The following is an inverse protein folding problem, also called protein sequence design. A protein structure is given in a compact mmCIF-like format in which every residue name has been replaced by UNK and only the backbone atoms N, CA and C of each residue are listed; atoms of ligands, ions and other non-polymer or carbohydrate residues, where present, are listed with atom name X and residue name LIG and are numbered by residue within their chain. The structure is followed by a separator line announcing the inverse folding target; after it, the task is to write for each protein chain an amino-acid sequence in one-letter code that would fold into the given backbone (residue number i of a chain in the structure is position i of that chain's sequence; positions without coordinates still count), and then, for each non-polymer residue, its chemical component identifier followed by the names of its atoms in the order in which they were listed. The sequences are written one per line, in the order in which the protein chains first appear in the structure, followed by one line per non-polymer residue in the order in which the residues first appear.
data_IF_545097115600
#
_entry.id   IF_545097115600
#
_cell.length_a   1.000
_cell.length_b   1.000
_cell.length_c   1.000
_cell.angle_alpha   90.00
_cell.angle_beta   90.00
_cell.angle_gamma   90.00
#
_symmetry.space_group_name_H-M   'P 1'
#
loop_
_entity.id
_entity.type
_entity.pdbx_description
1 polymer ?
#
# COMPACT_ATOMS: atom_id res chain seq x y z
N UNK A 1 41.21 -3.40 22.10
CA UNK A 1 40.67 -2.35 21.45
C UNK A 1 40.71 -2.29 20.11
N UNK A 2 41.81 -1.87 19.41
CA UNK A 2 40.77 -1.98 17.99
C UNK A 2 39.85 -3.08 17.44
N UNK A 3 40.20 -4.11 17.53
CA UNK A 3 39.58 -5.24 17.34
C UNK A 3 37.93 -4.87 17.68
N UNK A 4 37.72 -4.48 18.89
CA UNK A 4 35.90 -4.10 18.96
C UNK A 4 35.78 -3.10 19.07
N UNK A 5 36.71 -1.57 18.51
CA UNK A 5 35.94 -0.62 17.70
C UNK A 5 36.17 -1.28 16.81
N UNK A 6 36.44 -1.33 15.44
CA UNK A 6 36.33 -2.10 14.05
C UNK A 6 34.79 -2.61 13.73
N UNK A 7 34.76 -4.07 15.15
CA UNK A 7 33.76 -4.30 15.16
C UNK A 7 32.27 -3.58 15.20
N UNK A 8 32.33 -2.44 16.51
CA UNK A 8 31.48 -1.73 16.68
C UNK A 8 30.82 -1.06 15.45
N UNK A 9 31.83 -0.22 14.60
CA UNK A 9 32.01 0.31 13.50
C UNK A 9 31.30 -0.05 12.17
N UNK A 10 31.53 -1.48 12.24
CA UNK A 10 30.51 -2.34 10.97
C UNK A 10 29.11 -2.78 11.73
N UNK A 11 28.91 -3.36 12.90
CA UNK A 11 27.64 -3.06 13.34
C UNK A 11 26.62 -1.56 12.83
N UNK A 12 27.29 -0.27 12.88
CA UNK A 12 26.80 1.36 13.00
C UNK A 12 26.66 0.92 11.59
N UNK A 13 27.12 0.79 10.54
CA UNK A 13 27.41 0.91 8.98
C UNK A 13 26.05 -0.08 8.58
N UNK A 14 25.93 -1.14 8.81
CA UNK A 14 24.97 -2.30 8.67
C UNK A 14 23.55 -1.11 9.28
N UNK A 15 23.67 -1.07 10.60
CA UNK A 15 22.65 -0.10 10.90
C UNK A 15 21.88 0.76 10.43
N UNK A 16 22.39 1.83 9.57
CA UNK A 16 22.17 2.77 8.85
C UNK A 16 21.53 2.34 7.39
N UNK A 17 22.44 1.22 7.16
CA UNK A 17 22.12 0.94 5.68
C UNK A 17 20.71 -0.01 6.39
N UNK A 18 20.55 -0.46 6.89
CA UNK A 18 19.50 -0.88 7.19
C UNK A 18 17.91 -0.20 7.28
N UNK A 19 18.07 0.65 8.00
CA UNK A 19 17.26 1.87 8.31
C UNK A 19 17.03 2.27 7.04
N UNK A 20 18.10 3.01 5.93
CA UNK A 20 17.93 3.29 4.64
C UNK A 20 17.21 2.19 3.78
N UNK A 21 17.32 1.44 4.22
CA UNK A 21 16.43 -0.24 3.02
C UNK A 21 14.76 -0.14 3.76
N UNK A 22 15.18 0.11 5.28
CA UNK A 22 13.32 -0.02 5.92
C UNK A 22 12.59 1.05 5.08
N UNK A 23 13.15 2.24 5.19
CA UNK A 23 12.71 3.88 4.00
C UNK A 23 12.26 3.29 2.88
N UNK A 24 13.39 2.94 2.16
CA UNK A 24 13.55 2.50 1.19
C UNK A 24 11.96 1.48 0.57
N UNK A 25 11.67 0.48 1.43
CA UNK A 25 10.35 -0.45 1.14
C UNK A 25 9.16 0.12 1.43
N UNK A 26 9.00 0.74 2.81
CA UNK A 26 8.04 1.26 3.16
C UNK A 26 7.74 2.90 2.51
N UNK A 27 8.47 3.38 1.27
CA UNK A 27 8.02 4.68 0.96
C UNK A 27 7.67 3.85 -0.46
N UNK A 28 8.04 2.54 -0.94
CA UNK A 28 7.90 1.84 -2.55
C UNK A 28 6.51 1.47 -2.13
N UNK A 29 6.27 0.65 -0.90
CA UNK A 29 4.94 0.21 -0.95
C UNK A 29 3.81 1.24 -1.13
N UNK A 30 4.45 2.87 -0.36
CA UNK A 30 2.94 3.78 -0.28
C UNK A 30 3.19 4.49 -1.55
N UNK A 31 4.11 4.86 -2.51
CA UNK A 31 3.87 4.84 -3.87
C UNK A 31 3.53 3.81 -4.26
N UNK A 32 3.60 2.66 -4.78
CA UNK A 32 2.84 1.77 -5.33
C UNK A 32 1.18 1.61 -5.17
N UNK A 33 0.76 1.58 -3.54
CA UNK A 33 -0.55 2.10 -3.11
C UNK A 33 -1.09 2.95 -3.51
N UNK A 34 -0.62 4.37 -3.57
CA UNK A 34 -1.20 5.63 -3.90
C UNK A 34 -1.61 5.82 -5.33
N UNK A 35 -0.72 4.92 -6.30
CA UNK A 35 -0.68 5.48 -7.83
C UNK A 35 -2.07 4.92 -7.97
N UNK A 36 -3.05 5.21 -8.68
CA UNK A 36 -4.39 5.32 -9.17
C UNK A 36 -4.57 4.81 -10.39
N UNK A 37 -5.59 3.26 -10.56
CA UNK A 37 -5.98 2.48 -11.64
C UNK A 37 -5.70 3.75 -13.14
N UNK A 38 -6.37 4.58 -12.91
CA UNK A 38 -6.79 5.72 -14.09
C UNK A 38 -5.58 6.07 -14.39
N UNK A 39 -4.64 6.56 -13.41
CA UNK A 39 -3.02 6.95 -14.00
C UNK A 39 -2.22 5.98 -14.54
N UNK A 40 -2.46 4.45 -13.72
CA UNK A 40 -1.84 3.26 -14.47
C UNK A 40 -2.06 3.23 -15.86
N UNK A 41 -3.36 2.87 -16.49
CA UNK A 41 -3.60 2.82 -17.26
C UNK A 41 -3.11 3.98 -18.43
N UNK A 42 -2.91 5.37 -18.36
CA UNK A 42 -2.78 6.58 -18.58
C UNK A 42 -0.90 6.33 -19.02
N UNK A 43 -0.24 5.76 -18.55
CA UNK A 43 1.14 5.38 -18.15
C UNK A 43 1.37 4.40 -19.51
N UNK A 44 0.65 3.27 -19.23
CA UNK A 44 0.55 2.15 -20.46
C UNK A 44 0.10 2.47 -21.56
N UNK A 45 -0.42 3.62 -22.13
CA UNK A 45 -0.83 4.51 -23.34
C UNK A 45 0.36 5.17 -23.65
N UNK A 46 0.70 5.75 -23.12
CA UNK A 46 2.29 6.16 -23.49
C UNK A 46 2.69 5.97 -23.61
N UNK A 47 3.22 4.58 -22.85
CA UNK A 47 4.04 3.31 -23.41
C UNK A 47 5.55 4.28 -22.34
N UNK A 48 4.93 4.84 -21.11
CA UNK A 48 6.10 4.51 -20.15
C UNK A 48 7.05 3.47 -19.55
N UNK A 49 8.07 3.55 -19.62
CA UNK A 49 9.36 2.75 -19.24
C UNK A 49 8.61 2.33 -17.74
N UNK A 50 8.37 1.07 -17.86
CA UNK A 50 8.10 0.42 -16.21
C UNK A 50 6.61 0.25 -16.18
N UNK A 51 5.83 0.96 -16.93
CA UNK A 51 4.56 1.24 -16.70
C UNK A 51 3.59 -0.41 -16.94
N UNK A 52 4.15 -1.28 -17.54
CA UNK A 52 3.79 -2.83 -17.64
C UNK A 52 4.37 -3.02 -16.42
N UNK A 53 4.96 -3.50 -15.71
CA UNK A 53 5.18 -3.90 -14.51
C UNK A 53 4.59 -3.17 -13.59
N UNK A 54 4.35 -1.89 -13.35
CA UNK A 54 3.54 -1.57 -12.69
C UNK A 54 2.07 -1.92 -12.64
N UNK A 55 1.74 -2.10 -13.20
CA UNK A 55 0.10 -2.38 -14.20
C UNK A 55 0.37 -3.72 -13.46
N UNK A 56 1.30 -4.40 -14.02
CA UNK A 56 1.23 -6.33 -13.18
C UNK A 56 1.08 -6.54 -12.17
N UNK A 57 1.87 -5.77 -11.56
CA UNK A 57 1.98 -5.28 -9.99
C UNK A 57 0.93 -5.44 -9.06
N UNK A 58 0.47 -4.20 -9.86
CA UNK A 58 -1.38 -3.71 -9.54
C UNK A 58 -2.48 -5.05 -9.73
N UNK A 59 -1.69 -5.83 -10.21
CA UNK A 59 -2.86 -7.03 -10.78
C UNK A 59 -3.46 -8.19 -9.62
N UNK A 60 -2.31 -7.80 -8.73
CA UNK A 60 -2.65 -8.58 -7.51
C UNK A 60 -1.71 -7.71 -6.35
N UNK A 61 -2.59 -6.88 -5.52
CA UNK A 61 -2.14 -6.21 -4.53
C UNK A 61 -2.09 -6.91 -3.49
N UNK A 62 -2.97 -8.28 -3.47
CA UNK A 62 -2.51 -8.63 -1.78
C UNK A 62 -0.76 -9.38 -1.95
N UNK A 63 -0.38 -9.57 -3.51
CA UNK A 63 0.78 -10.37 -3.51
C UNK A 63 1.70 -9.21 -3.45
N UNK A 64 1.56 -7.90 -3.98
CA UNK A 64 1.99 -6.92 -3.62
C UNK A 64 2.66 -6.57 -2.04
N UNK A 65 1.70 -6.37 -1.42
CA UNK A 65 1.56 -6.04 -0.12
C UNK A 65 2.27 -7.13 0.35
N UNK A 66 2.23 -8.43 0.20
CA UNK A 66 2.78 -9.28 0.92
C UNK A 66 4.08 -9.57 0.80
N UNK A 67 4.74 -9.10 -0.45
CA UNK A 67 6.25 -9.03 -0.80
C UNK A 67 6.70 -7.95 -0.18
N UNK A 68 6.43 -7.04 0.05
CA UNK A 68 7.03 -5.85 0.71
C UNK A 68 7.03 -5.98 1.81
N UNK A 69 5.87 -6.42 2.19
CA UNK A 69 5.54 -6.41 3.79
C UNK A 69 6.51 -7.07 4.48
N UNK A 70 7.31 -8.19 3.75
CA UNK A 70 7.60 -9.33 4.14
C UNK A 70 9.20 -9.16 4.18
N UNK A 71 9.31 -8.20 3.51
CA UNK A 71 11.28 -7.19 3.15
C UNK A 71 11.43 -6.15 3.92
N UNK A 72 10.18 -5.81 4.24
CA UNK A 72 10.15 -4.73 4.94
C UNK A 72 10.42 -5.22 6.72
N UNK A 73 9.84 -6.18 7.67
CA UNK A 73 9.51 -6.61 8.36
C UNK A 73 10.85 -7.44 8.64
N UNK A 74 12.01 -8.20 7.64
CA UNK A 74 13.14 -8.63 7.66
C UNK A 74 14.26 -7.70 8.21
N UNK A 75 14.02 -6.65 7.65
CA UNK A 75 14.64 -5.39 7.14
C UNK A 75 14.79 -4.75 8.83
N UNK A 76 13.68 -4.62 9.29
CA UNK A 76 13.29 -3.68 10.56
C UNK A 76 13.90 -4.49 11.69
N UNK A 77 13.33 -6.03 12.09
CA UNK A 77 13.37 -7.28 12.55
C UNK A 77 15.15 -7.33 12.76
N UNK A 78 15.51 -7.32 11.72
CA UNK A 78 17.55 -7.56 11.89
C UNK A 78 17.60 -6.03 11.73
N UNK A 79 17.65 -5.02 12.09
CA UNK A 79 17.95 -3.61 12.53
C UNK A 79 17.54 -3.78 14.33
N UNK A 80 16.63 -3.69 14.32
CA UNK A 80 16.18 -4.15 16.02
C UNK A 80 16.89 -4.80 16.36
N UNK A 81 16.85 -6.05 16.41
CA UNK A 81 18.25 -6.91 16.69
C UNK A 81 19.77 -6.97 16.78
N UNK A 82 20.01 -6.28 15.52
CA UNK A 82 21.84 -5.54 15.92
C UNK A 82 21.91 -4.89 16.94
N UNK A 83 20.30 -3.36 17.06
CA UNK A 83 20.50 -2.57 17.73
C UNK A 83 21.03 -2.89 19.12
N UNK A 84 20.19 -3.93 19.71
CA UNK A 84 19.61 -4.77 20.94
C UNK A 84 20.94 -5.64 21.08
N UNK A 85 21.63 -6.36 20.30
CA UNK A 85 22.97 -6.47 20.61
C UNK A 85 23.82 -5.36 20.53
N UNK A 86 24.08 -4.56 20.06
CA UNK A 86 24.87 -3.34 19.90
C UNK A 86 24.78 -2.83 21.45
N UNK A 87 23.84 -2.49 21.96
CA UNK A 87 23.45 -1.81 22.88
C UNK A 87 23.38 -2.50 24.34
N UNK A 88 23.30 -4.01 24.02
CA UNK A 88 23.91 -4.89 24.97
C UNK A 88 25.69 -4.63 25.51
N UNK A 89 26.26 -4.98 24.38
CA UNK A 89 27.30 -4.63 24.56
C UNK A 89 28.28 -3.35 25.21
N UNK A 90 27.35 -2.21 25.13
CA UNK A 90 27.64 -1.13 25.29
C UNK A 90 27.68 -0.54 26.79
N UNK A 91 25.80 -1.00 27.05
CA UNK A 91 24.96 -0.83 28.19
C UNK A 91 24.67 -1.74 29.11
N UNK A 92 25.30 -2.71 28.87
CA UNK A 92 24.55 -4.07 29.56
C UNK A 92 23.05 -4.39 29.61
N UNK A 93 22.79 -4.85 30.91
CA UNK A 93 21.07 -5.23 31.13
C UNK A 93 20.28 -4.03 30.48
N UNK A 94 20.67 -2.63 30.78
CA UNK A 94 19.82 -1.88 31.02
C UNK A 94 19.75 -1.28 29.07
N UNK A 95 20.74 -1.53 27.89
CA UNK A 95 20.67 -1.51 26.44
C UNK A 95 19.64 -2.27 26.14
N UNK A 96 18.93 -2.65 26.31
CA UNK A 96 17.63 -3.64 25.63
C UNK A 96 16.60 -2.19 25.64
N UNK A 97 16.44 -1.53 26.72
CA UNK A 97 15.21 -0.60 27.14
C UNK A 97 15.93 0.65 26.14
N UNK A 98 17.29 1.39 26.24
CA UNK A 98 17.69 1.88 25.05
C UNK A 98 17.79 1.48 23.52
N UNK A 99 17.70 0.86 23.27
CA UNK A 99 18.01 0.16 22.27
C UNK A 99 16.39 -0.24 21.27
N UNK A 100 15.30 -0.55 22.33
CA UNK A 100 14.22 -0.04 21.81
C UNK A 100 13.64 0.86 21.12
N UNK A 101 13.74 2.02 22.22
CA UNK A 101 12.84 3.39 22.35
C UNK A 101 13.77 4.01 21.07
N UNK A 102 15.28 3.97 20.80
CA UNK A 102 16.09 4.88 19.49
C UNK A 102 15.60 4.21 18.79
N UNK A 103 15.24 2.55 18.47
CA UNK A 103 15.23 1.96 17.19
C UNK A 103 13.66 2.13 16.71
N UNK A 104 12.77 2.14 17.60
CA UNK A 104 11.21 2.80 17.83
C UNK A 104 11.48 3.84 16.79
N UNK A 105 11.99 5.32 17.47
CA UNK A 105 11.86 6.29 17.20
C UNK A 105 12.82 6.53 15.47
N UNK A 106 13.97 6.08 15.55
CA UNK A 106 14.58 5.98 14.12
C UNK A 106 13.92 5.05 13.46
N UNK A 107 12.96 3.83 12.93
CA UNK A 107 12.37 3.58 12.20
C UNK A 107 11.02 4.19 12.09
N UNK A 108 10.80 4.52 12.89
CA UNK A 108 9.43 5.67 12.82
C UNK A 108 9.45 6.86 11.95
N UNK A 109 10.35 7.42 12.20
CA UNK A 109 10.90 8.75 11.35
C UNK A 109 11.62 8.51 10.29
N UNK A 110 12.66 7.60 10.19
CA UNK A 110 13.93 7.42 9.17
C UNK A 110 13.00 6.51 8.03
N UNK A 111 12.26 5.31 8.68
CA UNK A 111 12.25 4.09 8.45
C UNK A 111 10.91 3.89 7.58
N UNK A 112 10.04 4.99 8.37
CA UNK A 112 8.50 4.96 7.45
C UNK A 112 7.95 6.26 7.15
N UNK A 113 7.18 6.80 8.32
CA UNK A 113 6.67 7.94 8.07
C UNK A 113 7.17 9.06 7.46
N UNK A 114 8.83 9.48 7.23
CA UNK A 114 9.34 10.49 6.57
C UNK A 114 9.20 9.67 5.13
N UNK A 115 9.82 8.76 4.60
CA UNK A 115 9.89 8.35 3.45
C UNK A 115 8.28 7.51 2.73
N UNK A 116 7.49 7.18 3.73
CA UNK A 116 6.26 6.98 3.30
C UNK A 116 5.33 8.29 2.58
N UNK A 117 5.44 9.81 3.66
CA UNK A 117 5.05 10.85 3.20
C UNK A 117 5.42 11.28 1.62
N UNK A 118 6.80 11.13 1.70
CA UNK A 118 7.82 12.00 0.31
C UNK A 118 7.05 10.97 -0.65
N UNK A 119 7.55 9.14 -0.80
CA UNK A 119 7.09 8.63 -1.91
C UNK A 119 5.48 9.02 -2.82
N UNK A 120 4.64 9.14 -1.71
CA UNK A 120 3.40 9.41 -1.84
C UNK A 120 3.21 11.03 -2.90
N UNK A 121 3.93 11.57 -2.72
CA UNK A 121 4.08 12.79 -3.46
C UNK A 121 4.61 12.87 -4.76
N UNK A 122 5.48 11.66 -4.93
CA UNK A 122 6.13 11.56 -5.96
C UNK A 122 6.44 10.09 -6.66
N UNK A 123 4.58 9.40 -6.25
CA UNK A 123 4.57 8.09 -6.10
C UNK A 123 3.97 7.49 -8.13
N UNK A 124 3.94 8.21 -9.29
CA UNK A 124 4.26 8.22 -10.48
C UNK A 124 5.51 7.66 -11.11
N UNK A 125 6.55 8.75 -10.54
CA UNK A 125 8.32 8.17 -11.05
C UNK A 125 8.50 7.06 -9.93
N UNK A 126 8.86 6.86 -8.89
CA UNK A 126 9.00 6.29 -7.71
C UNK A 126 8.44 4.59 -7.98
N UNK A 127 7.29 4.84 -8.22
CA UNK A 127 6.69 2.99 -9.01
C UNK A 127 7.21 2.71 -10.30
N UNK A 128 7.33 3.77 -10.89
CA UNK A 128 7.68 3.12 -12.50
C UNK A 128 9.10 2.92 -12.14
N UNK A 129 10.09 3.78 -11.07
CA UNK A 129 11.52 3.11 -10.62
C UNK A 129 11.75 2.24 -10.16
N UNK A 130 10.89 1.79 -9.57
CA UNK A 130 10.88 0.53 -8.38
C UNK A 130 10.31 -0.32 -8.81
N UNK A 131 9.38 -0.57 -9.79
CA UNK A 131 8.56 -1.48 -10.30
C UNK A 131 9.61 -2.88 -10.78
N UNK A 132 10.31 -2.91 -11.02
CA UNK A 132 11.33 -3.69 -12.02
C UNK A 132 12.22 -4.52 -10.26
N UNK A 133 12.53 -3.91 -9.71
CA UNK A 133 13.48 -4.54 -8.89
C UNK A 133 12.21 -5.34 -7.63
N UNK A 134 11.27 -4.62 -7.16
CA UNK A 134 9.52 -5.03 -6.37
C UNK A 134 8.97 -6.65 -7.01
N UNK A 135 9.27 -6.99 -8.64
CA UNK A 135 8.90 -7.78 -9.50
C UNK A 135 9.53 -8.70 -9.26
N UNK A 136 11.21 -8.44 -9.67
CA UNK A 136 12.18 -9.59 -9.00
C UNK A 136 12.25 -10.40 -7.44
N UNK A 137 11.94 -9.38 -6.56
CA UNK A 137 11.95 -9.48 -5.58
C UNK A 137 10.08 -10.36 -4.68
N UNK A 138 9.31 -9.90 -5.72
CA UNK A 138 7.99 -11.15 -5.50
C UNK A 138 8.38 -12.09 -6.45
N UNK A 139 8.99 -12.42 -7.15
CA UNK A 139 9.86 -13.80 -7.76
C UNK A 139 10.56 -14.50 -6.60
N UNK A 140 11.39 -13.65 -6.29
CA UNK A 140 12.66 -14.48 -4.97
C UNK A 140 11.80 -14.73 -4.09
N UNK A 141 10.89 -14.31 -3.47
CA UNK A 141 10.27 -14.88 -2.17
C UNK A 141 8.80 -15.55 -2.35
N UNK A 142 8.77 -15.86 -3.52
CA UNK A 142 7.30 -16.55 -4.00
C UNK A 142 6.64 -17.85 -3.30
N UNK A 143 8.03 -18.76 -2.73
CA UNK A 143 7.78 -19.75 -1.78
C UNK A 143 7.17 -19.06 -0.42
N UNK A 144 7.96 -17.80 0.22
CA UNK A 144 7.31 -17.37 1.18
C UNK A 144 5.81 -16.46 0.98
N UNK A 145 5.73 -16.66 0.07
CA UNK A 145 4.68 -15.28 -0.36
C UNK A 145 3.78 -16.84 -0.03
N UNK A 146 4.28 -17.92 -0.70
CA UNK A 146 2.87 -18.45 -0.70
C UNK A 146 2.05 -19.37 0.34
N UNK A 147 3.14 -19.47 0.97
CA UNK A 147 2.66 -20.27 2.49
C UNK A 147 1.84 -19.14 3.24
N UNK A 148 2.28 -18.18 3.34
CA UNK A 148 1.98 -16.97 3.99
C UNK A 148 0.67 -16.60 3.24
N UNK A 149 0.15 -16.59 2.26
CA UNK A 149 -0.93 -16.69 1.58
C UNK A 149 -2.16 -17.55 2.05
N UNK A 150 -1.50 -18.84 1.99
CA UNK A 150 -1.99 -20.29 2.67
C UNK A 150 -2.67 -19.68 4.03
N UNK A 151 -2.00 -19.21 4.89
CA UNK A 151 -2.22 -19.57 5.84
C UNK A 151 -3.00 -18.44 6.45
N UNK A 152 -3.12 -17.22 5.54
CA UNK A 152 -4.08 -15.94 5.64
C UNK A 152 -5.32 -16.43 5.07
N UNK A 153 -5.16 -16.79 3.69
CA UNK A 153 -6.50 -17.84 3.45
C UNK A 153 -7.39 -18.60 4.70
N UNK A 154 -6.60 -19.53 5.28
CA UNK A 154 -6.57 -20.51 6.62
C UNK A 154 -7.84 -19.65 7.83
N UNK A 155 -7.25 -18.87 8.31
CA UNK A 155 -8.01 -18.11 8.79
C UNK A 155 -8.46 -17.37 8.76
N UNK A 156 -9.18 -16.54 7.63
CA UNK A 156 -10.25 -16.06 7.20
C UNK A 156 -11.43 -17.05 7.14
N UNK A 157 -10.84 -17.90 6.68
CA UNK A 157 -11.84 -19.66 6.56
C UNK A 157 -12.57 -19.56 7.63
N UNK A 158 -11.19 -20.14 8.77
CA UNK A 158 -12.01 -20.40 10.41
C UNK A 158 -12.76 -18.87 11.47
N UNK A 159 -12.84 -17.87 10.77
CA UNK A 159 -13.45 -16.58 11.23
C UNK A 159 -14.61 -16.60 9.83
N UNK A 160 -14.64 -17.41 9.31
CA UNK A 160 -15.62 -17.37 8.22
C UNK A 160 -15.97 -16.15 7.60
N UNK A 161 -14.81 -15.32 6.96
CA UNK A 161 -14.67 -13.95 6.28
C UNK A 161 -14.79 -14.42 4.85
N UNK A 162 -15.67 -14.35 4.11
CA UNK A 162 -15.78 -14.43 1.97
C UNK A 162 -15.19 -13.44 1.90
N UNK A 163 -14.23 -13.46 0.92
CA UNK A 163 -13.95 -12.45 -0.11
C UNK A 163 -15.13 -12.30 -1.30
N UNK A 164 -16.15 -10.97 -0.39
CA UNK A 164 -17.04 -10.78 -1.73
C UNK A 164 -16.52 -9.17 -1.77
N UNK A 165 -15.95 -8.82 -3.14
CA UNK A 165 -15.40 -7.93 -3.63
C UNK A 165 -17.10 -7.17 -3.36
N UNK A 166 -16.76 -5.60 -2.40
CA UNK A 166 -17.75 -4.85 -1.97
C UNK A 166 -18.50 -4.07 -3.80
N UNK A 167 -19.43 -4.79 -4.43
CA UNK A 167 -20.35 -4.46 -5.50
C UNK A 167 -20.67 -2.93 -5.26
N UNK A 168 -20.62 -1.73 -6.43
CA UNK A 168 -20.41 -0.70 -6.61
C UNK A 168 -22.57 -0.63 -5.76
N UNK A 169 -22.82 0.33 -5.36
CA UNK A 169 -24.31 0.04 -4.82
C UNK A 169 -24.54 1.28 -5.71
N UNK A 170 -25.97 1.57 -5.91
CA UNK A 170 -26.64 2.74 -6.65
C UNK A 170 -26.24 3.82 -5.72
N UNK A 171 -26.50 4.21 -4.47
CA UNK A 171 -26.71 4.64 -3.22
C UNK A 171 -24.73 5.55 -3.59
N UNK A 172 -23.92 4.27 -2.91
CA UNK A 172 -22.34 4.70 -4.01
C UNK A 172 -22.22 5.71 -4.80
N UNK A 173 -22.78 4.95 -5.99
CA UNK A 173 -23.25 6.04 -7.35
C UNK A 173 -24.00 7.36 -7.28
N UNK A 174 -24.74 7.39 -6.77
CA UNK A 174 -25.67 8.71 -5.82
C UNK A 174 -24.43 9.49 -5.46
N UNK A 175 -23.93 8.95 -4.68
CA UNK A 175 -22.64 9.74 -3.77
C UNK A 175 -21.56 10.71 -4.28
N UNK A 176 -21.33 9.56 -5.34
CA UNK A 176 -19.90 10.02 -6.60
C UNK A 176 -20.39 11.11 -7.48
N UNK A 177 -21.64 10.93 -7.53
CA UNK A 177 -22.22 12.07 -8.47
C UNK A 177 -22.57 13.40 -7.91
N UNK A 178 -22.77 13.69 -6.78
CA UNK A 178 -23.43 14.42 -5.85
C UNK A 178 -21.69 15.16 -5.32
N UNK A 179 -20.89 14.42 -5.17
CA UNK A 179 -19.74 14.72 -4.67
C UNK A 179 -18.83 15.65 -6.29
N UNK A 180 -18.93 14.74 -7.29
CA UNK A 180 -18.89 15.40 -8.14
C UNK A 180 -19.00 16.84 -8.61
N UNK A 181 -20.42 17.03 -7.81
CA UNK A 181 -21.04 18.42 -8.51
C UNK A 181 -20.43 19.57 -7.39
N UNK A 182 -20.17 19.04 -6.42
CA UNK A 182 -19.80 20.06 -5.33
C UNK A 182 -18.12 20.35 -5.60
N UNK A 183 -18.15 19.34 -6.02
CA UNK A 183 -16.74 19.86 -6.34
C UNK A 183 -15.98 20.63 -8.27
N UNK A 184 -17.38 20.67 -8.53
CA UNK A 184 -17.60 21.51 -9.61
C UNK A 184 -17.13 21.08 -10.92
N UNK A 185 -16.97 19.21 -11.36
CA UNK A 185 -16.31 18.48 -11.81
C UNK A 185 -17.91 18.26 -12.84
N UNK A 186 -19.30 18.01 -12.23
CA UNK A 186 -20.29 17.81 -13.15
C UNK A 186 -20.85 19.13 -12.60
N UNK A 187 -21.94 19.61 -13.48
CA UNK A 187 -22.75 20.47 -13.35
C UNK A 187 -24.01 20.23 -12.94
N UNK A 188 -25.00 21.03 -12.25
CA UNK A 188 -26.38 20.51 -11.87
C UNK A 188 -27.40 20.03 -12.38
N UNK A 189 -27.58 20.50 -13.53
CA UNK A 189 -28.45 19.69 -15.12
C UNK A 189 -27.97 18.10 -15.25
N UNK A 190 -26.94 18.07 -15.38
CA UNK A 190 -26.09 16.46 -15.46
C UNK A 190 -26.73 15.77 -14.01
N UNK A 191 -26.31 16.75 -13.15
CA UNK A 191 -26.70 15.63 -12.04
C UNK A 191 -27.96 15.17 -11.52
N UNK A 192 -29.19 16.28 -12.25
CA UNK A 192 -30.42 16.16 -12.64
C UNK A 192 -31.01 14.58 -13.44
N UNK A 193 -30.39 15.31 -14.80
CA UNK A 193 -30.30 14.05 -15.48
C UNK A 193 -29.82 12.70 -14.68
N UNK A 194 -28.41 12.17 -14.14
CA UNK A 194 -28.49 11.12 -13.46
C UNK A 194 -29.52 10.72 -12.68
N UNK A 195 -29.58 11.49 -11.42
CA UNK A 195 -30.77 10.98 -10.68
C UNK A 195 -32.27 10.54 -11.05
N UNK A 196 -32.68 11.48 -12.66
CA UNK A 196 -33.94 11.16 -13.37
C UNK A 196 -33.68 9.57 -13.58
N UNK A 197 -31.96 9.08 -14.53
CA UNK A 197 -32.29 7.85 -15.07
C UNK A 197 -32.22 6.66 -13.76
N UNK A 198 -31.92 7.63 -12.76
CA UNK A 198 -31.74 6.45 -11.66
C UNK A 198 -33.15 5.96 -10.70
N UNK A 199 -34.07 6.86 -11.18
CA UNK A 199 -35.49 6.73 -10.88
C UNK A 199 -35.81 6.08 -11.70
N UNK A 200 -35.94 6.74 -13.03
CA UNK A 200 -36.79 5.77 -14.46
C UNK A 200 -36.47 4.07 -14.26
N UNK A 201 -35.50 3.95 -13.83
CA UNK A 201 -34.99 2.53 -13.50
C UNK A 201 -35.58 1.64 -12.79
N UNK A 202 -36.62 2.23 -11.39
CA UNK A 202 -37.65 2.11 -10.66
C UNK A 202 -38.62 1.96 -10.96
N UNK A 203 -39.19 2.84 -12.17
CA UNK A 203 -40.35 3.86 -12.18
C UNK A 203 -41.35 2.92 -12.97
N UNK A 204 -42.14 2.46 -12.17
CA UNK A 204 -43.31 1.12 -12.75
C UNK A 204 -44.02 1.96 -13.70
N UNK A 205 -44.74 1.09 -15.26
CA UNK A 205 -45.69 1.37 -16.12
C UNK A 205 -46.94 1.95 -15.45
N UNK A 206 -47.13 1.38 -14.45
CA UNK A 206 -48.44 1.75 -13.31
C UNK A 206 -48.61 3.53 -13.18
N UNK A 207 -46.82 4.17 -12.87
CA UNK A 207 -46.86 5.33 -12.47
C UNK A 207 -46.72 6.30 -13.12
N UNK A 208 -47.01 5.65 -14.71
CA UNK A 208 -47.03 6.75 -15.33
C UNK A 208 -47.93 6.53 -16.25
N UNK A 209 -48.90 5.65 -16.22
CA UNK A 209 -49.73 5.09 -17.10
C UNK A 209 -50.98 6.55 -16.82
N UNK A 210 -51.74 6.45 -17.82
CA UNK A 210 -52.72 7.41 -17.98
C UNK A 210 -53.92 6.70 -17.16
N UNK A 211 -54.69 6.68 -16.37
CA UNK A 211 -56.12 6.31 -15.75
C UNK A 211 -57.26 6.15 -16.68
N UNK A 212 -58.15 5.21 -17.19
CA UNK A 212 -58.97 5.55 -17.78
C UNK A 212 -60.13 6.10 -16.72
N UNK A 213 -60.52 7.32 -17.17
CA UNK A 213 -61.99 7.94 -16.30
C UNK A 213 -62.77 7.17 -16.85
N UNK A 214 -63.65 6.83 -15.55
CA UNK A 214 -65.09 6.65 -15.73
C UNK A 214 -65.69 7.37 -15.62
#
# INVERSE_FOLDING_TARGET
MRIIVVQLLDELIILVILIMLSGFFSGVESALISIGRIHVKKLLMQKRRGARTVADLKRDPQKLLVTILVANNLINISAAAIATSLAIKLFGSGGVGIATGVMTFLILVFGEITPKTFCIKYNEQISLLTAKPIQVLSYLLWPVIFILNAITKGMMALIGVSKKRPKMTEEELKTIVQIGEEEGVIEEDERRMMHALFNFGDTRASEVMIPKSD
#
